data_IF_207507634921
#
_entry.id   IF_207507634921
#
_cell.length_a   1.000
_cell.length_b   1.000
_cell.length_c   1.000
_cell.angle_alpha   90.00
_cell.angle_beta   90.00
_cell.angle_gamma   90.00
#
_symmetry.space_group_name_H-M   'P 1'
#
loop_
_entity.id
_entity.type
_entity.pdbx_description
1 polymer ?
#
# COMPACT_ATOMS: atom_id res chain seq x y z
N UNK A 1 7.31 -4.48 -9.80
CA UNK A 1 8.14 -5.50 -8.80
C UNK A 1 8.98 -4.27 -7.54
N UNK A 2 8.00 -3.39 -6.92
CA UNK A 2 8.73 -2.53 -6.10
C UNK A 2 8.56 -2.36 -5.22
N UNK A 3 9.04 -0.97 -4.16
CA UNK A 3 9.15 -1.05 -2.50
C UNK A 3 9.02 -2.19 -1.64
N UNK A 4 7.65 -2.76 -1.87
CA UNK A 4 7.28 -3.98 -0.67
C UNK A 4 8.35 -5.40 -0.44
N UNK A 5 9.09 -5.29 -1.48
CA UNK A 5 10.01 -6.35 -0.63
C UNK A 5 10.72 -5.82 0.02
N UNK A 6 11.49 -4.44 -0.14
CA UNK A 6 12.23 -3.76 0.98
C UNK A 6 11.48 -3.59 2.55
N UNK A 7 10.12 -4.06 2.39
CA UNK A 7 9.33 -3.54 3.69
C UNK A 7 9.43 -4.94 4.23
N UNK A 8 9.50 -6.57 3.82
CA UNK A 8 9.55 -7.69 4.31
C UNK A 8 10.13 -7.76 5.25
N UNK A 9 11.77 -7.08 4.88
CA UNK A 9 13.02 -7.04 5.90
C UNK A 9 12.66 -6.63 7.27
N UNK A 10 11.81 -5.41 7.62
CA UNK A 10 10.78 -4.99 8.69
C UNK A 10 9.74 -5.11 8.95
N UNK A 11 9.19 -6.75 8.37
CA UNK A 11 7.96 -7.36 8.96
C UNK A 11 7.61 -6.94 10.52
N UNK A 12 8.69 -7.12 11.59
CA UNK A 12 8.39 -7.02 12.97
C UNK A 12 8.05 -5.18 13.17
N UNK A 13 8.15 -4.54 12.10
CA UNK A 13 8.04 -3.39 12.65
C UNK A 13 6.72 -2.94 12.26
N UNK A 14 5.75 -3.89 11.36
CA UNK A 14 4.86 -3.03 10.68
C UNK A 14 3.31 -3.57 11.31
N UNK A 15 2.26 -2.85 11.41
CA UNK A 15 1.43 -2.87 11.61
C UNK A 15 0.51 -4.14 10.80
N UNK A 16 -0.39 -5.07 11.84
CA UNK A 16 -0.92 -6.09 10.87
C UNK A 16 -1.11 -5.82 9.86
N UNK A 17 -1.56 -5.07 9.98
CA UNK A 17 -2.60 -4.06 8.56
C UNK A 17 -2.13 -4.23 7.31
N UNK A 18 -0.62 -3.44 7.68
CA UNK A 18 0.30 -2.92 6.40
C UNK A 18 1.27 -4.63 5.79
N UNK A 19 1.24 -5.50 6.75
CA UNK A 19 1.48 -6.87 6.29
C UNK A 19 0.77 -7.21 5.28
N UNK A 20 -0.66 -7.41 5.86
CA UNK A 20 -1.59 -7.86 5.08
C UNK A 20 -1.66 -7.11 3.35
N UNK A 21 -1.64 -5.95 3.62
CA UNK A 21 -0.92 -5.33 2.66
C UNK A 21 -0.66 -5.39 1.56
N UNK A 22 0.95 -5.73 2.28
CA UNK A 22 2.33 -6.42 1.48
C UNK A 22 1.72 -7.23 0.44
N UNK A 23 1.28 -8.18 1.11
CA UNK A 23 0.76 -10.07 0.51
C UNK A 23 -0.04 -9.74 -0.27
N UNK A 24 -1.47 -8.92 -0.51
CA UNK A 24 -1.58 -8.50 -0.93
C UNK A 24 -0.95 -7.92 -2.11
N UNK A 25 -0.37 -6.81 -2.08
CA UNK A 25 -0.08 -6.51 -3.16
C UNK A 25 1.28 -7.04 -3.98
N UNK A 26 1.71 -8.41 -3.30
CA UNK A 26 2.30 -9.40 -4.08
C UNK A 26 1.57 -10.03 -5.00
N UNK A 27 0.38 -10.70 -4.92
CA UNK A 27 -0.79 -10.95 -5.23
C UNK A 27 -1.60 -10.21 -6.56
N UNK A 28 -1.50 -8.93 -6.51
CA UNK A 28 -2.08 -7.94 -7.05
C UNK A 28 -1.17 -6.98 -7.61
N UNK A 29 0.26 -7.08 -8.06
CA UNK A 29 0.97 -5.82 -8.41
C UNK A 29 0.41 -4.66 -9.23
N UNK A 30 -0.02 -5.50 -10.06
CA UNK A 30 -0.69 -4.34 -11.20
C UNK A 30 -1.72 -3.26 -11.18
N UNK A 31 -2.45 -3.58 -9.81
CA UNK A 31 -3.78 -3.16 -9.01
C UNK A 31 -3.22 -1.99 -8.12
N UNK A 32 -3.99 -0.70 -8.05
CA UNK A 32 -4.14 0.28 -6.86
C UNK A 32 -4.97 -0.89 -5.71
N UNK A 33 -4.28 -0.94 -4.46
CA UNK A 33 -5.39 -1.43 -3.55
C UNK A 33 -5.97 -0.11 -2.48
N UNK A 34 -7.40 0.13 -2.32
CA UNK A 34 -7.70 0.96 -1.71
C UNK A 34 -8.27 0.34 -0.38
N UNK A 35 -7.78 0.43 0.57
CA UNK A 35 -7.73 0.28 1.86
C UNK A 35 -8.97 1.02 2.87
N UNK A 36 -10.50 0.94 3.33
CA UNK A 36 -11.24 1.55 3.78
C UNK A 36 -10.94 1.63 5.28
N UNK A 37 -10.86 2.97 5.97
CA UNK A 37 -10.75 3.15 6.86
C UNK A 37 -11.53 4.54 7.42
N UNK A 38 -12.59 3.66 7.89
CA UNK A 38 -13.85 4.29 7.88
C UNK A 38 -14.37 5.31 6.91
N UNK A 39 -14.74 6.55 6.84
CA UNK A 39 -15.04 7.28 5.61
C UNK A 39 -13.79 7.38 4.50
N UNK A 40 -13.34 6.90 4.43
CA UNK A 40 -11.89 6.98 3.45
C UNK A 40 -11.38 5.87 3.14
N UNK A 41 -10.91 6.13 1.91
CA UNK A 41 -9.83 5.22 1.61
C UNK A 41 -8.27 5.67 1.56
N UNK A 42 -7.32 4.45 2.12
CA UNK A 42 -6.15 4.89 2.43
C UNK A 42 -5.73 4.08 1.14
N UNK A 43 -4.30 4.93 0.43
CA UNK A 43 -3.24 4.06 -0.46
C UNK A 43 -2.24 4.23 0.46
N UNK A 44 -1.27 3.29 0.41
CA UNK A 44 0.16 2.74 1.22
C UNK A 44 1.22 2.74 0.68
N UNK A 45 2.25 3.46 0.50
CA UNK A 45 3.45 3.54 -0.32
C UNK A 45 3.54 3.79 -1.28
N UNK A 46 4.13 3.47 -3.08
CA UNK A 46 4.16 3.77 -4.09
C UNK A 46 2.75 4.08 -4.66
N UNK A 47 1.88 3.25 -3.92
CA UNK A 47 0.42 3.45 -4.61
C UNK A 47 -0.20 5.14 -4.07
N UNK A 48 0.18 5.05 -3.14
CA UNK A 48 -0.13 6.34 -2.62
C UNK A 48 0.29 7.58 -2.80
N UNK A 49 1.83 7.61 -3.38
CA UNK A 49 2.39 8.61 -4.52
C UNK A 49 1.65 8.59 -5.40
N UNK A 50 1.36 7.66 -6.17
CA UNK A 50 1.10 7.54 -7.52
C UNK A 50 -0.45 8.16 -7.62
N UNK A 51 -1.27 7.28 -6.78
CA UNK A 51 -2.64 8.03 -6.57
C UNK A 51 -2.73 9.17 -6.13
N UNK A 52 -1.89 10.27 -5.59
CA UNK A 52 -1.71 11.46 -5.11
C UNK A 52 -1.02 12.10 -6.43
N UNK A 53 -0.67 11.74 -7.16
CA UNK A 53 -0.38 12.21 -8.72
C UNK A 53 -1.38 12.03 -9.53
N UNK A 54 -2.41 11.06 -10.02
CA UNK A 54 -3.22 10.73 -10.28
C UNK A 54 -4.49 11.65 -10.01
N UNK A 55 -4.56 11.84 -9.18
CA UNK A 55 -6.71 12.30 -8.35
C UNK A 55 -6.20 13.38 -7.50
N UNK A 56 -4.81 13.90 -8.03
CA UNK A 56 -4.44 15.40 -7.77
C UNK A 56 -4.70 15.92 -5.88
N UNK A 57 -4.26 14.53 -5.27
CA UNK A 57 -4.33 14.60 -3.60
C UNK A 57 -3.27 15.84 -3.04
N UNK A 58 -3.53 16.28 -2.03
CA UNK A 58 -1.86 17.09 -1.74
C UNK A 58 -1.46 16.53 -0.27
#
# INVERSE_FOLDING_TARGET
MGDYEQVEGRKGELSPMLRFYCELKEKYADCLLLFQVGDFYELFFEDAITASHILNLT
#
